data_IF_203824940506
#
_entry.id   IF_203824940506
#
_cell.length_a   1.000
_cell.length_b   1.000
_cell.length_c   1.000
_cell.angle_alpha   90.00
_cell.angle_beta   90.00
_cell.angle_gamma   90.00
#
_symmetry.space_group_name_H-M   'P 1'
#
loop_
_entity.id
_entity.type
_entity.pdbx_description
1 polymer ?
#
# COMPACT_ATOMS: atom_id res chain seq x y z
N UNK A 1 13.99 -17.36 -9.86
CA UNK A 1 14.28 -18.55 -11.07
C UNK A 1 15.07 -18.63 -11.67
N UNK A 2 15.76 -17.44 -12.84
CA UNK A 2 17.16 -17.34 -13.29
C UNK A 2 18.29 -17.36 -12.49
N UNK A 3 18.64 -17.10 -12.39
CA UNK A 3 20.16 -17.34 -11.02
C UNK A 3 19.83 -18.13 -10.65
N UNK A 4 18.69 -19.29 -10.30
CA UNK A 4 19.11 -20.51 -9.62
C UNK A 4 19.18 -21.59 -10.80
N UNK A 5 18.55 -21.45 -11.91
CA UNK A 5 18.86 -22.42 -13.08
C UNK A 5 20.03 -22.39 -13.92
N UNK A 6 20.51 -21.09 -13.69
CA UNK A 6 21.93 -20.87 -13.86
C UNK A 6 23.16 -21.73 -12.82
N UNK A 7 23.04 -21.83 -11.62
CA UNK A 7 23.85 -22.14 -10.97
C UNK A 7 25.70 -21.85 -10.81
N UNK A 8 25.54 -19.97 -10.74
CA UNK A 8 26.60 -19.39 -10.62
C UNK A 8 26.55 -18.97 -9.85
N UNK A 9 27.34 -17.89 -8.94
CA UNK A 9 27.75 -16.83 -8.02
C UNK A 9 26.95 -15.78 -8.87
N UNK A 10 25.73 -15.16 -7.62
CA UNK A 10 24.90 -14.40 -7.99
C UNK A 10 24.86 -13.63 -7.15
N UNK A 11 24.35 -12.19 -7.02
CA UNK A 11 23.66 -11.72 -5.77
C UNK A 11 22.54 -10.50 -6.67
N UNK A 12 21.65 -10.49 -5.25
CA UNK A 12 19.77 -10.17 -5.14
C UNK A 12 20.07 -8.83 -4.64
N UNK A 13 20.25 -7.49 -5.54
CA UNK A 13 19.57 -6.26 -4.43
C UNK A 13 18.15 -5.70 -4.67
N UNK A 14 17.65 -6.41 -3.59
CA UNK A 14 16.08 -6.07 -3.62
C UNK A 14 16.15 -4.43 -3.49
N UNK A 15 15.00 -3.58 -4.05
CA UNK A 15 15.03 -1.92 -3.74
C UNK A 15 14.19 -1.42 -2.51
N UNK A 16 13.79 -0.26 -2.01
CA UNK A 16 13.11 0.10 -0.88
C UNK A 16 11.79 -0.10 -1.07
N UNK A 17 10.87 -0.78 -0.02
CA UNK A 17 9.50 -0.95 0.37
C UNK A 17 8.89 0.32 0.63
N UNK A 18 7.75 0.70 0.20
CA UNK A 18 7.29 1.93 0.75
C UNK A 18 5.77 2.25 1.90
N UNK A 19 6.18 2.92 2.66
CA UNK A 19 5.03 2.67 3.88
C UNK A 19 4.80 4.28 4.11
N UNK A 20 3.30 3.90 4.04
CA UNK A 20 2.80 5.64 4.37
C UNK A 20 2.25 5.63 5.63
N UNK A 21 2.44 6.96 6.02
CA UNK A 21 1.35 7.26 7.29
C UNK A 21 0.40 8.23 6.98
N UNK A 22 -0.70 7.46 7.21
CA UNK A 22 -2.12 8.59 6.59
C UNK A 22 -2.91 8.43 7.47
N UNK A 23 -3.67 9.63 7.73
CA UNK A 23 -4.82 9.55 8.82
C UNK A 23 -6.18 9.57 8.13
N UNK A 24 -6.52 8.31 7.96
CA UNK A 24 -7.95 7.92 7.26
C UNK A 24 -9.00 7.72 8.89
N UNK A 25 -9.46 8.24 9.21
CA UNK A 25 -10.85 8.06 10.62
C UNK A 25 -11.87 7.16 10.12
N UNK A 26 -12.16 7.22 8.49
CA UNK A 26 -13.46 6.55 7.75
C UNK A 26 -12.99 5.05 7.90
N UNK A 27 -11.70 4.68 7.73
CA UNK A 27 -11.41 3.62 7.69
C UNK A 27 -10.76 2.52 9.06
N UNK A 28 -11.00 3.54 10.39
CA UNK A 28 -10.33 3.20 11.81
C UNK A 28 -8.89 3.47 11.61
N UNK A 29 -8.49 4.17 11.10
CA UNK A 29 -6.78 4.58 10.75
C UNK A 29 -6.91 6.05 11.92
N UNK A 30 -6.18 5.75 13.06
CA UNK A 30 -5.60 6.98 13.75
C UNK A 30 -4.35 7.39 13.45
N UNK A 31 -3.84 8.82 13.31
CA UNK A 31 -2.64 9.57 13.47
C UNK A 31 -1.52 8.66 14.01
N UNK A 32 -0.47 8.70 13.26
CA UNK A 32 0.64 7.19 12.86
C UNK A 32 0.32 6.30 12.24
N UNK A 33 -1.37 5.89 12.35
CA UNK A 33 -1.22 4.50 11.57
C UNK A 33 -0.87 4.37 9.74
N UNK A 34 0.06 3.06 9.80
CA UNK A 34 0.54 2.59 8.62
C UNK A 34 -0.30 2.45 7.64
N UNK A 35 -0.30 2.71 6.54
CA UNK A 35 -2.02 2.23 5.42
C UNK A 35 -0.93 2.15 4.33
N UNK A 36 -1.31 0.99 3.57
CA UNK A 36 -0.47 0.04 3.03
C UNK A 36 -1.75 0.12 1.31
N UNK A 37 -0.98 -0.86 0.05
CA UNK A 37 -1.66 -0.93 -0.85
C UNK A 37 -3.32 -1.44 -0.91
N UNK A 38 -3.10 -2.44 0.37
CA UNK A 38 -4.50 -3.54 0.34
C UNK A 38 -5.46 -2.21 1.26
N UNK A 39 -5.06 -1.15 1.88
CA UNK A 39 -6.17 0.03 2.11
C UNK A 39 -6.83 0.41 0.39
N UNK A 40 -6.20 0.87 -0.75
CA UNK A 40 -6.85 1.31 -1.21
C UNK A 40 -7.79 0.24 -1.88
N UNK A 41 -7.51 -0.75 -1.79
CA UNK A 41 -8.56 -2.30 -2.12
C UNK A 41 -9.50 -2.37 -1.48
N UNK A 42 -9.59 -2.13 -0.07
CA UNK A 42 -10.14 -1.88 1.50
C UNK A 42 -11.24 -0.61 1.02
N UNK A 43 -10.97 0.57 0.77
CA UNK A 43 -11.90 1.69 0.19
C UNK A 43 -12.97 1.33 -0.50
N UNK A 44 -12.61 0.93 -1.38
CA UNK A 44 -13.90 0.62 -2.41
C UNK A 44 -14.74 -0.58 -1.87
N UNK A 45 -14.63 -1.22 -1.24
CA UNK A 45 -15.43 -2.03 -0.22
C UNK A 45 -15.94 -0.98 1.16
N UNK A 46 -14.98 -0.35 1.59
CA UNK A 46 -16.20 0.98 2.65
C UNK A 46 -16.72 1.41 2.02
N UNK A 47 -16.31 2.36 0.78
CA UNK A 47 -17.66 3.09 0.06
C UNK A 47 -18.20 2.02 -0.14
N UNK A 48 -18.68 0.92 -0.57
CA UNK A 48 -20.00 -0.08 -1.38
C UNK A 48 -20.84 0.08 0.10
N UNK A 49 -20.54 -0.21 1.24
CA UNK A 49 -21.12 -0.66 2.26
C UNK A 49 -21.60 0.91 2.73
N UNK A 50 -21.11 2.34 2.28
CA UNK A 50 -21.71 3.72 2.76
C UNK A 50 -20.75 3.78 3.96
N UNK A 51 -19.79 3.52 4.30
CA UNK A 51 -18.67 3.89 5.13
C UNK A 51 -18.00 4.88 5.40
N UNK A 52 -17.55 5.19 3.91
CA UNK A 52 -16.79 6.37 3.24
C UNK A 52 -17.21 7.05 2.43
N UNK A 53 -17.06 8.25 1.84
CA UNK A 53 -17.71 8.89 1.07
C UNK A 53 -16.76 9.24 -0.61
N UNK A 54 -17.36 9.38 -1.66
CA UNK A 54 -16.33 8.86 -2.79
C UNK A 54 -14.97 10.30 -2.22
N UNK A 55 -14.95 11.19 -2.08
CA UNK A 55 -14.32 11.99 -1.28
C UNK A 55 -12.80 11.41 -1.05
N UNK A 56 -14.17 10.88 0.52
CA UNK A 56 -12.39 10.08 1.36
C UNK A 56 -12.08 8.56 0.21
N UNK A 57 -12.99 8.32 -0.53
CA UNK A 57 -12.29 7.12 -1.46
C UNK A 57 -10.89 7.27 -2.26
N UNK A 58 -11.16 8.82 -3.00
CA UNK A 58 -10.34 9.07 -3.73
C UNK A 58 -9.33 9.83 -3.16
N UNK A 59 -9.13 10.63 -1.88
CA UNK A 59 -8.06 10.90 -1.02
C UNK A 59 -7.03 9.80 -0.67
N UNK A 60 -8.08 8.54 -0.25
CA UNK A 60 -6.74 7.42 -0.08
C UNK A 60 -5.93 6.92 -0.86
N UNK A 61 -7.10 6.67 -1.92
CA UNK A 61 -6.37 6.20 -3.31
C UNK A 61 -5.04 6.92 -3.87
N UNK A 62 -4.85 8.16 -3.93
CA UNK A 62 -4.00 9.23 -4.45
C UNK A 62 -2.83 9.47 -3.49
N UNK A 63 -3.22 8.64 -2.25
CA UNK A 63 -1.99 8.97 -1.42
C UNK A 63 -1.70 7.72 -0.89
N UNK A 64 -1.85 7.05 -1.66
CA UNK A 64 -1.43 5.16 -1.40
C UNK A 64 -0.02 4.78 -2.11
N UNK A 65 0.15 5.63 -2.80
CA UNK A 65 1.69 5.64 -3.35
C UNK A 65 2.64 6.92 -3.05
N UNK A 66 3.14 6.93 -2.57
CA UNK A 66 3.71 8.11 -2.07
C UNK A 66 5.26 8.47 -2.82
N UNK A 67 5.47 7.42 -3.46
CA UNK A 67 7.47 6.99 -3.90
C UNK A 67 7.30 5.75 -4.91
N UNK A 68 9.03 5.58 -4.92
CA UNK A 68 8.94 4.78 -5.83
C UNK A 68 10.02 3.50 -5.46
N UNK A 69 9.55 2.44 -6.39
CA UNK A 69 9.97 0.80 -5.03
C UNK A 69 8.90 0.13 -4.67
N UNK A 70 8.64 -0.81 -3.66
CA UNK A 70 7.52 -1.94 -3.90
C UNK A 70 6.23 -1.76 -2.76
N UNK A 71 5.26 -2.47 -3.32
CA UNK A 71 4.34 -2.68 -2.08
C UNK A 71 4.24 -3.11 -0.92
N UNK A 72 4.11 -1.86 0.07
CA UNK A 72 4.69 -2.15 1.80
C UNK A 72 3.30 -3.17 2.41
N UNK A 73 3.59 -3.79 3.03
CA UNK A 73 2.47 -4.30 4.00
C UNK A 73 2.35 -5.96 3.86
N UNK A 74 2.72 -6.61 4.68
CA UNK A 74 2.55 -7.90 5.25
C UNK A 74 1.69 -8.26 6.39
#
# INVERSE_FOLDING_TARGET
>A
MAALRHNRPTILVYGMLHYLVYDCPALGYKKGDTVNIADAFESFGAYKTGQISDEERFDVVRHACPGAGACGGM
#
